data_IF_938590909966
#
_entry.id   IF_938590909966
#
_cell.length_a   1.000
_cell.length_b   1.000
_cell.length_c   1.000
_cell.angle_alpha   90.00
_cell.angle_beta   90.00
_cell.angle_gamma   90.00
#
_symmetry.space_group_name_H-M   'P 1'
#
loop_
_entity.id
_entity.type
_entity.pdbx_description
1 polymer ?
#
# COMPACT_ATOMS: atom_id res chain seq x y z
N UNK A 1 10.38 55.13 65.25
CA UNK A 1 11.63 53.82 64.93
C UNK A 1 10.97 53.53 63.50
N UNK A 2 11.49 53.08 62.52
CA UNK A 2 11.13 52.59 61.18
C UNK A 2 10.67 51.01 61.31
N UNK A 3 9.53 50.58 60.82
CA UNK A 3 9.51 49.18 60.55
C UNK A 3 9.42 49.10 59.02
N UNK A 4 9.87 48.60 58.30
CA UNK A 4 9.48 48.18 56.90
C UNK A 4 8.91 46.65 57.07
N UNK A 5 7.61 46.53 56.13
CA UNK A 5 7.59 45.52 55.50
C UNK A 5 7.53 45.17 54.34
N UNK A 6 8.00 43.77 54.12
CA UNK A 6 8.60 43.25 52.56
C UNK A 6 6.99 42.69 51.91
N UNK A 7 7.35 43.03 50.70
CA UNK A 7 6.90 42.80 49.53
C UNK A 7 7.00 41.37 49.24
N UNK A 8 6.28 39.91 49.29
CA UNK A 8 6.06 39.06 49.28
C UNK A 8 5.72 38.72 48.07
N UNK A 9 6.52 38.48 47.06
CA UNK A 9 6.56 38.30 45.84
C UNK A 9 5.64 36.18 45.38
N UNK A 10 4.43 36.09 45.12
CA UNK A 10 4.10 34.70 45.01
C UNK A 10 4.53 34.80 43.36
N UNK A 11 5.87 33.35 43.39
CA UNK A 11 5.50 33.22 42.27
C UNK A 11 5.16 31.76 41.69
N UNK A 12 4.07 32.04 40.67
CA UNK A 12 3.48 31.00 40.02
C UNK A 12 4.23 29.58 39.87
N UNK A 13 4.11 28.14 40.34
CA UNK A 13 4.82 27.27 40.03
C UNK A 13 4.27 26.88 38.29
N UNK A 14 5.07 27.20 36.91
CA UNK A 14 4.98 26.53 35.54
C UNK A 14 5.03 24.71 35.65
N UNK A 15 4.26 24.34 36.10
CA UNK A 15 3.60 23.25 35.71
C UNK A 15 4.29 22.65 34.44
N UNK A 16 5.09 21.87 34.69
CA UNK A 16 5.81 21.33 33.27
C UNK A 16 5.07 20.04 32.88
N UNK A 17 4.02 20.19 31.56
CA UNK A 17 3.20 18.81 30.78
C UNK A 17 3.94 18.20 30.55
N UNK A 18 4.49 17.05 31.34
CA UNK A 18 5.19 16.20 30.80
C UNK A 18 4.07 15.61 29.65
N UNK A 19 4.45 15.54 28.04
CA UNK A 19 3.97 14.86 27.29
C UNK A 19 4.67 13.46 26.72
N UNK A 20 3.57 12.37 27.57
CA UNK A 20 4.46 11.40 26.82
C UNK A 20 3.39 11.07 25.40
N UNK A 21 4.61 11.42 24.98
CA UNK A 21 4.49 11.00 23.02
C UNK A 21 4.57 9.45 23.85
N UNK A 22 3.30 8.62 22.82
CA UNK A 22 3.53 7.56 22.91
C UNK A 22 4.32 6.70 21.73
N UNK A 23 5.67 6.17 21.51
CA UNK A 23 6.14 5.62 20.26
C UNK A 23 5.01 4.58 20.35
N UNK A 24 4.06 4.73 19.16
CA UNK A 24 3.57 3.75 19.03
C UNK A 24 4.80 2.79 17.89
N UNK A 25 4.99 1.32 18.57
CA UNK A 25 5.65 0.52 18.33
C UNK A 25 5.22 0.02 16.90
N UNK A 26 5.88 0.72 15.52
CA UNK A 26 5.32 0.43 14.37
C UNK A 26 5.80 -0.90 13.82
N UNK A 27 5.39 -1.82 13.78
CA UNK A 27 6.12 -3.11 13.20
C UNK A 27 6.06 -2.94 11.93
N UNK A 28 7.85 -3.09 11.55
CA UNK A 28 7.88 -3.31 10.21
C UNK A 28 8.36 -4.28 9.76
N UNK A 29 7.71 -4.52 8.63
CA UNK A 29 8.31 -5.79 8.13
C UNK A 29 9.15 -5.66 7.07
N UNK A 30 10.34 -6.24 8.05
CA UNK A 30 12.12 -6.38 6.85
C UNK A 30 11.56 -7.40 6.15
N UNK A 31 10.43 -8.71 5.88
CA UNK A 31 10.53 -9.58 5.10
C UNK A 31 9.41 -9.55 3.96
N UNK A 32 9.69 -10.01 3.14
CA UNK A 32 8.15 -10.08 2.18
C UNK A 32 7.26 -11.31 2.37
N UNK A 33 6.96 -11.47 3.38
CA UNK A 33 5.75 -12.74 3.87
C UNK A 33 4.91 -13.32 3.09
N UNK A 34 4.49 -13.99 2.05
CA UNK A 34 3.94 -14.15 1.43
C UNK A 34 2.49 -14.70 1.80
N UNK A 35 2.87 -15.02 3.00
CA UNK A 35 1.33 -15.74 4.03
C UNK A 35 0.43 -14.36 4.62
N UNK A 36 1.65 -13.43 5.20
CA UNK A 36 0.94 -11.88 5.22
C UNK A 36 0.32 -10.90 3.90
N UNK A 37 1.05 -11.14 2.75
CA UNK A 37 0.34 -10.40 1.27
C UNK A 37 -1.29 -11.66 1.27
N UNK A 38 -1.10 -12.39 1.33
CA UNK A 38 -2.41 -12.98 0.84
C UNK A 38 -3.69 -13.18 1.93
N UNK A 39 -3.19 -12.99 3.70
CA UNK A 39 -4.18 -12.45 5.00
C UNK A 39 -4.55 -10.87 4.34
N UNK A 40 -4.08 -10.30 4.03
CA UNK A 40 -4.16 -8.53 3.89
C UNK A 40 -5.21 -8.68 2.53
N UNK A 41 -4.52 -9.25 1.50
CA UNK A 41 -5.81 -9.37 0.17
C UNK A 41 -6.87 -9.73 0.69
N UNK A 42 -7.07 -11.22 1.60
CA UNK A 42 -8.27 -11.44 2.33
C UNK A 42 -9.18 -10.25 2.83
N UNK A 43 -8.77 -9.57 3.26
CA UNK A 43 -9.50 -8.14 4.17
C UNK A 43 -10.16 -7.50 2.88
N UNK A 44 -9.89 -7.73 1.79
CA UNK A 44 -10.42 -6.71 0.97
C UNK A 44 -11.42 -7.51 -0.23
N UNK A 45 -10.66 -8.54 -0.49
CA UNK A 45 -12.10 -9.33 -1.23
C UNK A 45 -11.50 -11.11 -1.39
N UNK A 46 -11.53 -11.66 -2.55
CA UNK A 46 -10.93 -13.11 -2.36
C UNK A 46 -9.21 -13.55 -2.84
N UNK A 47 -8.46 -14.04 -2.21
CA UNK A 47 -7.72 -14.27 -2.63
C UNK A 47 -6.79 -15.20 -1.96
N UNK A 48 -6.12 -16.50 -2.83
CA UNK A 48 -5.38 -16.89 -2.89
C UNK A 48 -3.58 -16.63 -2.73
N UNK A 49 -3.00 -17.94 -2.23
CA UNK A 49 -1.73 -18.00 -2.57
C UNK A 49 -1.27 -19.18 -3.12
N UNK A 50 -0.34 -18.72 -4.42
CA UNK A 50 -0.28 -19.96 -5.25
C UNK A 50 1.58 -19.32 -5.43
N UNK A 51 1.97 -20.40 -6.68
CA UNK A 51 3.44 -19.54 -7.43
C UNK A 51 2.88 -19.34 -8.95
N UNK A 52 3.87 -18.43 -9.57
CA UNK A 52 3.79 -17.91 -11.14
C UNK A 52 4.88 -19.30 -11.41
N UNK A 53 5.51 -18.79 -12.98
CA UNK A 53 5.59 -19.93 -13.55
C UNK A 53 7.49 -20.25 -13.34
N UNK A 54 7.78 -19.13 -12.91
CA UNK A 54 9.09 -19.08 -12.42
C UNK A 54 9.32 -20.16 -10.82
N UNK A 55 8.11 -20.47 -10.23
CA UNK A 55 8.53 -20.72 -9.19
C UNK A 55 8.78 -19.78 -7.79
N UNK A 56 8.61 -18.42 -8.02
CA UNK A 56 7.85 -17.63 -7.16
C UNK A 56 6.98 -17.56 -6.32
N UNK A 57 6.70 -16.86 -5.46
CA UNK A 57 5.32 -16.50 -4.36
C UNK A 57 4.38 -15.88 -5.37
N UNK A 58 3.22 -16.10 -5.50
CA UNK A 58 2.01 -15.06 -6.19
C UNK A 58 0.72 -15.27 -5.77
N UNK A 59 0.20 -13.95 -5.45
CA UNK A 59 -1.60 -14.07 -4.70
C UNK A 59 -2.67 -13.83 -6.14
N UNK A 60 -3.48 -14.63 -5.76
CA UNK A 60 -4.47 -14.48 -7.02
C UNK A 60 -5.76 -13.99 -6.23
N UNK A 61 -6.22 -13.28 -7.30
CA UNK A 61 -7.71 -13.03 -6.35
C UNK A 61 -8.72 -12.09 -7.17
N UNK A 62 -9.97 -12.17 -6.62
CA UNK A 62 -11.20 -10.80 -6.83
C UNK A 62 -11.16 -9.95 -6.18
N UNK A 63 -11.24 -8.58 -6.40
CA UNK A 63 -12.20 -7.70 -5.96
C UNK A 63 -12.64 -7.00 -7.10
N UNK A 64 -14.19 -6.43 -6.48
CA UNK A 64 -15.17 -6.09 -7.05
C UNK A 64 -15.58 -6.54 -8.38
N UNK A 65 -15.12 -7.74 -8.72
CA UNK A 65 -15.82 -8.75 -9.26
C UNK A 65 -14.47 -8.66 -10.52
N UNK A 66 -12.99 -7.96 -10.34
CA UNK A 66 -12.33 -7.71 -11.41
C UNK A 66 -11.40 -9.11 -10.58
N UNK A 67 -10.81 -9.79 -11.65
CA UNK A 67 -9.66 -10.67 -11.25
C UNK A 67 -8.25 -10.06 -10.99
N UNK A 68 -7.54 -10.10 -10.08
CA UNK A 68 -6.11 -9.53 -10.01
C UNK A 68 -5.19 -10.08 -9.86
N UNK A 69 -3.82 -9.79 -9.96
CA UNK A 69 -2.57 -11.18 -9.37
C UNK A 69 -1.78 -10.24 -8.73
N UNK A 70 -0.96 -10.56 -7.78
CA UNK A 70 0.14 -9.76 -6.78
C UNK A 70 1.05 -10.71 -7.13
N UNK A 71 1.95 -10.06 -7.94
CA UNK A 71 3.50 -10.89 -8.21
C UNK A 71 4.59 -10.50 -7.32
N UNK A 72 5.57 -11.55 -7.06
CA UNK A 72 6.36 -11.50 -6.03
C UNK A 72 7.63 -11.16 -7.10
N UNK A 73 8.57 -10.07 -7.00
CA UNK A 73 9.78 -9.62 -7.82
C UNK A 73 11.22 -9.76 -7.20
N UNK A 74 12.07 -10.01 -7.80
CA UNK A 74 13.37 -9.54 -6.80
C UNK A 74 13.85 -10.57 -5.84
N UNK A 75 13.34 -12.07 -5.91
CA UNK A 75 13.26 -13.14 -5.36
C UNK A 75 14.94 -13.76 -5.34
N UNK A 76 15.30 -14.10 -4.33
CA UNK A 76 16.54 -15.21 -4.12
C UNK A 76 16.15 -16.05 -4.00
N UNK A 77 16.31 -17.71 -4.56
CA UNK A 77 15.64 -18.96 -4.37
C UNK A 77 14.27 -19.18 -3.84
N UNK A 78 13.31 -18.11 -5.15
CA UNK A 78 11.94 -18.19 -4.60
C UNK A 78 11.50 -17.32 -3.22
N UNK A 79 12.72 -17.07 -2.48
CA UNK A 79 12.41 -16.27 -1.22
C UNK A 79 12.67 -15.09 -1.52
N UNK A 80 12.72 -14.01 0.05
CA UNK A 80 13.41 -13.03 0.17
C UNK A 80 13.18 -11.96 -0.87
N UNK A 81 12.17 -11.72 -1.30
CA UNK A 81 11.27 -10.82 -2.29
C UNK A 81 11.26 -9.08 -1.90
N UNK A 82 11.63 -8.57 -3.58
CA UNK A 82 11.77 -6.89 -3.11
C UNK A 82 11.07 -6.48 -2.96
N UNK A 83 10.33 -6.80 -3.69
CA UNK A 83 8.58 -6.14 -4.46
C UNK A 83 7.64 -6.69 -4.70
N UNK A 84 6.32 -5.86 -4.74
CA UNK A 84 5.81 -6.23 -4.87
C UNK A 84 4.88 -5.74 -6.32
N UNK A 85 4.23 -6.55 -7.17
CA UNK A 85 3.29 -5.52 -8.16
C UNK A 85 1.85 -6.21 -8.28
N UNK A 86 1.13 -5.64 -7.77
CA UNK A 86 -0.56 -5.80 -8.35
C UNK A 86 -0.64 -5.46 -10.11
N UNK A 87 -1.60 -6.59 -10.62
CA UNK A 87 -1.77 -6.57 -11.71
C UNK A 87 -3.23 -6.85 -11.95
N UNK A 88 -3.88 -6.04 -12.46
CA UNK A 88 -5.07 -6.54 -13.02
C UNK A 88 -5.28 -6.19 -14.73
N UNK A 89 -6.14 -7.21 -14.81
CA UNK A 89 -5.78 -8.03 -16.56
C UNK A 89 -7.04 -8.14 -17.33
N UNK A 90 -7.69 -7.36 -18.75
CA UNK A 90 -8.83 -7.57 -19.09
C UNK A 90 -8.19 -7.85 -20.98
N UNK A 91 -9.10 -8.76 -21.16
CA UNK A 91 -9.12 -9.61 -22.36
C UNK A 91 -8.57 -8.35 -23.71
N UNK A 92 -9.01 -7.62 -23.05
CA UNK A 92 -9.57 -6.21 -24.44
C UNK A 92 -8.26 -5.44 -24.65
N UNK A 93 -7.57 -5.07 -25.96
CA UNK A 93 -6.39 -4.60 -25.47
C UNK A 93 -6.01 -3.01 -25.34
N UNK A 94 -5.33 -2.30 -24.76
CA UNK A 94 -5.22 -1.13 -25.07
C UNK A 94 -4.17 -0.21 -25.64
N UNK A 95 -5.23 0.61 -26.68
CA UNK A 95 -4.03 1.68 -27.24
C UNK A 95 -3.48 2.63 -26.32
N UNK A 96 -1.93 3.00 -26.94
CA UNK A 96 -1.15 3.75 -26.35
C UNK A 96 -2.06 5.01 -25.93
N UNK A 97 -2.95 6.09 -26.87
CA UNK A 97 -3.49 6.80 -26.37
C UNK A 97 -4.73 6.66 -25.19
N UNK A 98 -5.28 5.43 -25.10
CA UNK A 98 -6.55 5.09 -23.97
C UNK A 98 -5.50 4.90 -22.70
N UNK A 99 -4.48 4.19 -22.73
CA UNK A 99 -3.80 4.41 -21.33
C UNK A 99 -2.92 5.50 -20.86
N UNK A 100 -2.76 6.21 -21.72
CA UNK A 100 -2.09 7.44 -21.70
C UNK A 100 -3.53 8.64 -21.25
N UNK A 101 -4.45 8.31 -21.46
CA UNK A 101 -5.60 9.45 -20.82
C UNK A 101 -5.79 8.71 -19.20
N UNK A 102 -5.50 7.24 -18.57
CA UNK A 102 -5.64 6.56 -17.64
C UNK A 102 -4.87 7.72 -16.88
N UNK A 103 -3.79 7.21 -17.20
CA UNK A 103 -2.22 8.16 -16.63
C UNK A 103 -1.99 9.15 -16.19
N UNK A 104 -2.66 10.02 -17.35
CA UNK A 104 -2.71 11.35 -17.13
C UNK A 104 -3.50 11.70 -15.64
N UNK A 105 -4.79 10.97 -15.55
CA UNK A 105 -6.07 10.97 -14.18
C UNK A 105 -5.44 10.73 -13.36
N UNK A 106 -4.53 9.46 -13.34
CA UNK A 106 -4.70 8.65 -12.22
C UNK A 106 -2.92 8.47 -11.97
N UNK A 107 -2.46 8.70 -10.45
CA UNK A 107 -1.07 8.57 -9.83
C UNK A 107 -0.58 7.52 -10.03
N UNK A 108 -1.21 6.55 -9.32
CA UNK A 108 -0.62 5.23 -8.46
C UNK A 108 -0.63 3.87 -8.78
N UNK A 109 -2.14 3.43 -9.98
CA UNK A 109 -2.03 2.63 -10.77
C UNK A 109 -1.69 3.08 -12.36
N UNK A 110 -0.72 2.38 -13.00
CA UNK A 110 -0.58 2.45 -14.26
C UNK A 110 -1.19 2.06 -15.17
N UNK A 111 -1.95 2.44 -16.50
CA UNK A 111 -2.42 1.77 -17.83
C UNK A 111 -1.01 0.98 -18.30
N UNK A 112 -1.65 0.11 -19.10
CA UNK A 112 -0.28 -0.33 -20.37
C UNK A 112 -1.26 -0.50 -21.77
N UNK A 113 -0.68 -0.61 -22.99
CA UNK A 113 -0.94 -0.46 -23.78
C UNK A 113 -0.73 -2.08 -24.32
N UNK A 114 -1.61 -2.45 -25.26
CA UNK A 114 -1.18 -3.84 -25.89
C UNK A 114 -2.36 -4.89 -25.38
N UNK A 115 -1.97 -6.57 -25.29
CA UNK A 115 -2.79 -7.86 -24.73
C UNK A 115 -2.29 -7.96 -23.39
N UNK A 116 -3.10 -8.01 -22.72
CA UNK A 116 -3.07 -8.86 -21.24
C UNK A 116 -3.09 -7.63 -19.58
N UNK A 117 -2.19 -7.72 -19.09
CA UNK A 117 -2.23 -7.23 -18.05
C UNK A 117 -2.21 -5.75 -18.18
N UNK A 118 -3.56 -5.32 -18.12
CA UNK A 118 -3.31 -3.35 -18.46
C UNK A 118 -2.98 -2.69 -17.26
N UNK A 119 -3.22 -2.78 -16.12
CA UNK A 119 -3.18 -1.96 -14.76
C UNK A 119 -2.09 -2.60 -13.82
N UNK A 120 -1.24 -2.04 -13.28
CA UNK A 120 -0.24 -2.50 -12.18
C UNK A 120 -0.02 -1.19 -11.62
N UNK A 121 0.62 -1.58 -10.46
CA UNK A 121 1.02 -0.73 -9.23
C UNK A 121 1.85 -1.91 -8.66
N UNK A 122 3.22 -1.20 -8.67
CA UNK A 122 4.59 -1.39 -8.25
C UNK A 122 4.79 -1.14 -6.37
N UNK A 123 5.49 -1.58 -5.38
CA UNK A 123 5.08 -1.35 -3.90
C UNK A 123 6.42 -2.27 -3.87
N UNK A 124 7.80 -1.02 -3.55
CA UNK A 124 9.19 -1.46 -2.98
C UNK A 124 8.95 -2.07 -1.60
N UNK A 125 9.87 -3.08 -1.25
CA UNK A 125 10.05 -3.30 0.51
C UNK A 125 11.24 -3.55 0.77
N UNK A 126 12.28 -2.67 0.06
CA UNK A 126 13.50 -2.28 0.20
C UNK A 126 13.50 -1.16 1.15
N UNK A 127 14.00 -1.84 1.91
CA UNK A 127 14.33 -1.20 3.64
C UNK A 127 13.34 -1.39 4.91
N UNK A 128 12.70 -2.43 4.33
CA UNK A 128 11.20 -2.60 4.87
C UNK A 128 9.81 -1.48 4.85
N UNK A 129 8.76 -2.07 4.92
CA UNK A 129 7.63 -1.29 4.90
C UNK A 129 7.06 -1.66 6.68
N UNK A 130 5.99 -0.49 6.86
CA UNK A 130 5.13 -0.33 8.04
C UNK A 130 3.82 -1.42 7.22
N UNK A 131 3.66 -1.98 8.23
CA UNK A 131 2.22 -2.79 8.48
C UNK A 131 0.92 -2.03 7.75
N UNK A 132 1.06 -0.91 8.24
CA UNK A 132 0.13 0.10 8.01
C UNK A 132 0.26 1.26 6.71
N UNK A 133 1.36 0.92 6.50
CA UNK A 133 1.80 1.85 4.82
C UNK A 133 1.68 0.31 3.55
N UNK A 134 1.82 -0.79 4.07
CA UNK A 134 1.29 -2.04 3.31
C UNK A 134 0.12 -2.14 2.88
N UNK A 135 -1.03 -2.06 4.43
CA UNK A 135 -2.50 -1.91 4.65
C UNK A 135 -2.87 -0.69 3.43
N UNK A 136 -2.32 0.52 3.41
CA UNK A 136 -2.12 1.59 2.85
C UNK A 136 -2.09 1.53 1.13
N UNK A 137 -1.20 0.80 0.86
CA UNK A 137 -1.10 0.08 -0.71
C UNK A 137 -2.12 -0.98 -0.80
N UNK A 138 -2.62 -1.42 -0.24
CA UNK A 138 -3.92 -2.53 -0.32
C UNK A 138 -5.12 -1.61 -0.90
N UNK A 139 -5.26 -0.74 0.03
CA UNK A 139 -6.36 0.50 0.35
C UNK A 139 -6.33 1.09 -1.05
N UNK A 140 -5.23 1.41 -1.27
CA UNK A 140 -5.04 2.17 -2.59
C UNK A 140 -5.27 1.64 -3.59
N UNK A 141 -5.48 0.47 -3.73
CA UNK A 141 -5.13 -0.41 -5.27
C UNK A 141 -6.75 -0.43 -5.34
N UNK A 142 -7.59 -1.16 -4.10
CA UNK A 142 -9.16 -1.12 -3.76
C UNK A 142 -9.79 -0.15 -4.19
N UNK A 143 -9.63 1.53 -3.60
CA UNK A 143 -9.75 2.68 -4.11
C UNK A 143 -10.03 3.04 -5.81
N UNK A 144 -9.36 2.30 -6.63
CA UNK A 144 -9.21 2.69 -7.73
C UNK A 144 -9.72 1.53 -9.03
N UNK A 145 -10.43 0.34 -7.59
CA UNK A 145 -10.84 -1.08 -8.76
C UNK A 145 -12.18 -0.64 -9.94
N UNK A 146 -13.26 0.32 -9.04
CA UNK A 146 -14.66 0.69 -9.66
C UNK A 146 -13.95 1.99 -10.47
N UNK A 147 -12.84 2.84 -10.56
CA UNK A 147 -12.46 3.47 -11.72
C UNK A 147 -12.17 2.67 -12.79
N UNK A 148 -10.80 1.55 -12.82
CA UNK A 148 -10.90 0.83 -13.78
C UNK A 148 -11.86 0.19 -14.38
N UNK A 149 -12.58 -0.84 -13.28
CA UNK A 149 -14.18 -1.19 -13.83
C UNK A 149 -14.65 -0.01 -14.94
N UNK A 150 -14.69 1.21 -14.76
CA UNK A 150 -15.49 1.95 -15.60
C UNK A 150 -14.59 2.56 -16.49
N UNK A 151 -13.45 2.84 -16.23
CA UNK A 151 -12.38 2.98 -17.78
C UNK A 151 -12.74 1.91 -18.60
N UNK A 152 -12.76 0.52 -18.55
CA UNK A 152 -12.81 -0.32 -19.24
C UNK A 152 -14.27 -0.81 -19.81
N UNK A 153 -15.23 -0.26 -19.28
CA UNK A 153 -16.67 -0.67 -20.09
C UNK A 153 -16.90 0.74 -20.58
N UNK A 154 -15.95 2.10 -20.72
CA UNK A 154 -16.68 3.29 -21.42
C UNK A 154 -15.85 3.34 -22.50
N UNK A 155 -15.05 2.16 -23.13
CA UNK A 155 -14.23 2.16 -24.53
C UNK A 155 -15.24 1.38 -25.13
#
# INVERSE_FOLDING_TARGET
>A
MRSFSLVTAVGVPMAAAISFARAEDTEVLKILDPTVIVDLAKGYGSAKLDKDDSGDPMVSGRLEGVKYVIYFYGCDNHEKCKSLQFSAGYTDAFTAEQANEWNKKYRWIKAYSGEGSNFKMDVSFVGGITRANLEEQFSTWDSLMSDIKSFVNAK
#
